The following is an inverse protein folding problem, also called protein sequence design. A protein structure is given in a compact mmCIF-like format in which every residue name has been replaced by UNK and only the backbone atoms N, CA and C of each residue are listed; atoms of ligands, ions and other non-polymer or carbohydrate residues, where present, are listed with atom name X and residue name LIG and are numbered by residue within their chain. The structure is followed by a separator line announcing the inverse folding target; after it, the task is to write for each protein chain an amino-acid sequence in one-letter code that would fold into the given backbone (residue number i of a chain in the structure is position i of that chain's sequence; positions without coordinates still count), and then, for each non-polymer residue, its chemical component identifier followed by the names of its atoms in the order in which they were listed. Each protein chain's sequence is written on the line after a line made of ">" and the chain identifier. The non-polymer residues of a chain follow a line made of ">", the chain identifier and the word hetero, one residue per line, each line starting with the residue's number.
data_IF_255266434247
#
_entry.id   IF_255266434247
#
_cell.length_a   1.000
_cell.length_b   1.000
_cell.length_c   1.000
_cell.angle_alpha   90.00
_cell.angle_beta   90.00
_cell.angle_gamma   90.00
#
_symmetry.space_group_name_H-M   'P 1'
#
loop_
_entity.id
_entity.type
_entity.pdbx_description
1 polymer ?
#
# COMPACT_ATOMS: atom_id res chain seq x y z
N UNK A 1 11.92 2.19 -1.05
CA UNK A 1 11.54 1.01 -1.31
C UNK A 1 10.24 0.30 -0.49
N UNK A 2 10.06 0.63 0.33
CA UNK A 2 8.72 0.75 1.16
C UNK A 2 7.44 1.41 0.06
N UNK A 3 7.63 2.76 0.18
CA UNK A 3 6.73 3.17 -0.49
C UNK A 3 6.49 2.93 -2.28
N UNK A 4 7.56 2.43 -2.76
CA UNK A 4 7.38 2.26 -3.83
C UNK A 4 6.29 0.97 -4.27
N UNK A 5 6.34 -0.35 -3.07
CA UNK A 5 5.59 -1.40 -2.94
C UNK A 5 4.31 -0.85 -3.10
N UNK A 6 3.96 0.20 -2.02
CA UNK A 6 2.76 1.04 -1.99
C UNK A 6 1.89 1.39 -2.79
N UNK A 7 3.07 2.09 -3.56
CA UNK A 7 2.16 2.88 -5.14
C UNK A 7 1.54 1.39 -5.80
N UNK A 8 2.84 0.45 -5.64
CA UNK A 8 2.35 -0.70 -7.02
C UNK A 8 1.38 -1.49 -6.59
N UNK A 9 0.77 -1.54 -5.00
CA UNK A 9 -0.53 -2.59 -4.64
C UNK A 9 -1.41 -1.71 -4.71
N UNK A 10 -1.25 -0.39 -4.91
CA UNK A 10 -2.48 0.60 -4.82
C UNK A 10 -2.46 1.29 -6.54
N UNK A 11 -2.26 0.50 -7.42
CA UNK A 11 -1.92 1.02 -9.39
C UNK A 11 -3.80 1.33 -9.55
N UNK A 12 -3.77 2.30 -9.96
CA UNK A 12 -4.85 1.86 -10.35
C UNK A 12 -6.02 1.42 -11.51
N UNK A 13 -4.82 0.61 -12.27
CA UNK A 13 -4.93 -0.26 -13.17
C UNK A 13 -5.07 -1.23 -13.06
N UNK A 14 -4.70 -2.01 -11.57
CA UNK A 14 -5.30 -2.97 -11.02
C UNK A 14 -6.97 -2.97 -10.51
N UNK A 15 -7.05 -4.53 -11.15
CA UNK A 15 -8.45 -5.10 -11.18
C UNK A 15 -8.99 -5.66 -10.03
N UNK A 16 -8.31 -5.46 -8.98
CA UNK A 16 -8.19 -6.21 -7.67
C UNK A 16 -7.18 -5.80 -7.00
N UNK A 17 -6.81 -6.44 -5.58
CA UNK A 17 -6.07 -6.24 -4.55
C UNK A 17 -5.11 -7.40 -4.96
N UNK A 18 -3.98 -7.18 -4.84
CA UNK A 18 -2.99 -7.88 -5.20
C UNK A 18 -2.39 -8.41 -3.94
N UNK A 19 -2.82 -9.21 -3.41
CA UNK A 19 -2.70 -10.06 -1.95
C UNK A 19 -0.99 -10.46 -1.76
N UNK A 20 -0.03 -11.07 -3.29
CA UNK A 20 0.82 -11.12 -3.07
C UNK A 20 2.18 -9.89 -2.31
N UNK A 21 1.62 -8.22 -3.09
CA UNK A 21 2.20 -7.28 -2.78
C UNK A 21 1.67 -6.62 -1.38
N UNK A 22 0.06 -7.21 -0.96
CA UNK A 22 0.10 -6.49 0.35
C UNK A 22 0.79 -7.75 1.53
N UNK A 23 0.83 -8.79 1.18
CA UNK A 23 1.64 -9.93 2.09
C UNK A 23 2.76 -9.64 2.42
N UNK A 24 3.69 -8.92 1.08
CA UNK A 24 5.40 -8.50 1.32
C UNK A 24 5.12 -7.13 1.94
N UNK A 25 4.42 -6.19 1.73
CA UNK A 25 4.30 -4.91 2.39
C UNK A 25 4.33 -5.26 3.95
N UNK A 26 3.35 -6.48 4.70
CA UNK A 26 3.28 -6.98 5.94
C UNK A 26 4.13 -7.30 6.40
N UNK A 27 5.14 -8.37 5.59
CA UNK A 27 6.58 -8.60 6.50
C UNK A 27 7.14 -8.09 6.36
N UNK A 28 7.41 -6.82 5.16
CA UNK A 28 8.87 -5.90 5.73
C UNK A 28 8.50 -5.14 6.80
N UNK A 29 6.98 -4.80 7.05
CA UNK A 29 7.33 -3.76 8.06
C UNK A 29 6.95 -4.87 9.44
N UNK A 30 6.45 -6.09 9.49
CA UNK A 30 6.58 -6.80 10.49
C UNK A 30 8.54 -7.15 11.12
N UNK A 31 9.19 -7.45 9.86
CA UNK A 31 10.69 -7.69 10.03
C UNK A 31 11.53 -6.25 10.80
N UNK A 32 10.53 -5.19 10.08
CA UNK A 32 11.10 -4.06 10.22
C UNK A 32 10.34 -2.82 10.77
N UNK A 33 10.19 -2.50 11.85
CA UNK A 33 9.07 -1.30 12.67
C UNK A 33 9.67 0.24 12.15
N UNK A 34 10.98 0.04 11.54
CA UNK A 34 11.36 1.62 11.01
C UNK A 34 10.44 2.08 9.48
N UNK A 35 9.77 0.65 8.99
CA UNK A 35 9.41 0.53 7.68
C UNK A 35 7.87 1.12 8.10
N UNK A 36 7.01 1.05 8.87
CA UNK A 36 5.92 1.49 9.18
C UNK A 36 5.41 2.63 9.07
N UNK A 37 6.56 3.48 9.70
CA UNK A 37 6.03 4.95 9.52
C UNK A 37 6.09 5.26 7.89
N UNK A 38 7.03 5.01 7.09
CA UNK A 38 6.96 5.28 5.89
C UNK A 38 5.79 4.50 5.08
N UNK A 39 5.58 3.14 4.98
CA UNK A 39 4.26 2.66 4.67
C UNK A 39 2.89 3.42 5.39
N UNK A 40 3.07 3.80 6.42
CA UNK A 40 1.74 4.78 6.59
C UNK A 40 1.63 5.89 6.41
N UNK A 41 2.77 6.51 6.02
CA UNK A 41 3.13 7.97 5.22
C UNK A 41 2.70 7.76 3.73
N UNK A 42 2.90 7.04 2.78
CA UNK A 42 2.20 6.36 1.68
C UNK A 42 0.59 6.24 1.69
N UNK A 43 0.65 4.82 2.25
CA UNK A 43 -1.10 4.79 2.41
C UNK A 43 -2.10 6.25 2.81
N UNK A 44 -1.61 7.04 3.65
CA UNK A 44 -2.14 8.42 3.92
C UNK A 44 -2.02 8.57 2.22
N UNK A 45 -0.80 9.28 1.75
CA UNK A 45 -1.36 9.87 0.14
C UNK A 45 -2.50 9.19 -0.83
N UNK A 46 -1.61 7.22 -0.57
CA UNK A 46 -3.19 7.05 -1.38
C UNK A 46 -4.46 6.89 -1.17
N UNK A 47 -4.97 7.04 0.31
CA UNK A 47 -6.22 7.83 0.49
C UNK A 47 -6.66 9.02 0.12
N UNK A 48 -5.82 9.97 0.08
CA UNK A 48 -5.96 11.24 -0.52
C UNK A 48 -5.89 11.54 -1.62
N UNK A 49 -5.78 10.01 -3.20
CA UNK A 49 -5.69 9.97 -4.23
C UNK A 49 -7.13 10.20 -4.81
N UNK A 50 -7.35 10.94 -6.14
CA UNK A 50 -8.75 11.32 -6.57
C UNK A 50 -9.59 10.16 -7.51
N UNK A 51 -8.65 9.10 -7.71
CA UNK A 51 -9.44 7.78 -7.72
C UNK A 51 -9.87 6.89 -7.10
N UNK A 52 -10.91 6.20 -6.88
CA UNK A 52 -12.00 5.99 -5.86
C UNK A 52 -11.17 3.95 -5.81
N UNK A 53 -10.80 3.92 -6.84
CA UNK A 53 -9.99 2.33 -6.91
C UNK A 53 -8.52 2.58 -6.15
N UNK A 54 -7.96 3.57 -6.36
CA UNK A 54 -6.57 3.93 -5.65
C UNK A 54 -6.63 3.98 -3.87
N UNK A 55 -8.00 4.57 -3.87
CA UNK A 55 -8.33 4.48 -2.59
C UNK A 55 -8.74 3.67 -1.81
N UNK A 56 -9.77 2.47 -2.41
CA UNK A 56 -9.91 1.09 -1.91
C UNK A 56 -8.99 0.22 -2.00
N UNK A 57 -8.39 0.39 -2.48
CA UNK A 57 -6.87 -0.62 -2.96
C UNK A 57 -6.29 -0.34 -1.65
N UNK A 58 -6.05 1.05 -0.99
CA UNK A 58 -5.00 1.23 0.03
C UNK A 58 -5.74 1.26 1.22
N UNK A 59 -6.92 1.21 1.38
CA UNK A 59 -7.82 0.38 2.33
C UNK A 59 -7.62 -0.82 2.51
N UNK A 60 -7.55 -1.53 1.38
CA UNK A 60 -7.51 -3.06 1.84
C UNK A 60 -6.20 -3.51 2.11
N UNK A 61 -4.99 -2.47 2.32
CA UNK A 61 -3.56 -2.47 2.74
C UNK A 61 -4.19 -2.56 4.50
N UNK A 62 -4.27 -3.51 5.16
CA UNK A 62 -4.71 -3.39 6.67
C UNK A 62 -3.40 -4.51 7.18
#
# INVERSE_FOLDING_TARGET
>A
MAAVRVDKATNELLLGPDWTLNIDICDAVNSDHGQAKEVIKALKKRIQHKNANVQFLALTIV
#
